data_IF_810071063688
#
_entry.id   IF_810071063688
#
_cell.length_a   1.000
_cell.length_b   1.000
_cell.length_c   1.000
_cell.angle_alpha   90.00
_cell.angle_beta   90.00
_cell.angle_gamma   90.00
#
_symmetry.space_group_name_H-M   'P 1'
#
loop_
_entity.id
_entity.type
_entity.pdbx_description
1 polymer ?
#
# COMPACT_ATOMS: atom_id res chain seq x y z
N UNK A 1 -18.59 0.50 29.11
CA UNK A 1 -17.01 1.01 28.10
C UNK A 1 -17.54 1.20 26.72
N UNK A 2 -18.21 1.73 25.95
CA UNK A 2 -18.75 1.65 24.17
C UNK A 2 -17.72 0.67 23.40
N UNK A 3 -18.07 0.31 22.48
CA UNK A 3 -16.97 -0.16 21.87
C UNK A 3 -16.23 0.59 20.63
N UNK A 4 -17.07 1.89 20.67
CA UNK A 4 -16.80 3.25 20.29
C UNK A 4 -15.42 3.71 20.67
N UNK A 5 -15.14 3.83 22.10
CA UNK A 5 -14.45 4.23 22.85
C UNK A 5 -12.89 3.38 22.70
N UNK A 6 -12.57 1.94 22.44
CA UNK A 6 -11.98 0.87 22.55
C UNK A 6 -10.98 1.44 21.17
N UNK A 7 -11.95 1.32 19.95
CA UNK A 7 -11.42 1.78 18.94
C UNK A 7 -10.85 2.81 18.92
N UNK A 8 -11.66 4.06 19.36
CA UNK A 8 -10.58 5.54 19.15
C UNK A 8 -9.29 5.19 20.46
N UNK A 9 -9.38 4.79 21.17
CA UNK A 9 -7.94 4.05 22.01
C UNK A 9 -7.41 3.17 21.58
N UNK A 10 -7.30 2.67 20.73
CA UNK A 10 -6.43 1.25 19.91
C UNK A 10 -6.03 2.21 18.91
N UNK A 11 -6.83 3.34 18.29
CA UNK A 11 -5.84 4.43 17.06
C UNK A 11 -5.49 5.40 18.01
N UNK A 12 -5.60 6.15 18.88
CA UNK A 12 -4.61 6.57 20.16
C UNK A 12 -3.78 5.56 20.47
N UNK A 13 -3.27 4.43 20.05
CA UNK A 13 -2.53 3.68 20.39
C UNK A 13 -1.17 3.49 19.49
N UNK A 14 -0.19 2.85 20.42
CA UNK A 14 1.57 3.02 19.05
C UNK A 14 1.18 1.78 18.19
N UNK A 15 0.62 0.51 18.74
CA UNK A 15 -0.14 -0.30 18.42
C UNK A 15 -0.87 0.03 16.81
N UNK A 16 -1.91 1.15 16.57
CA UNK A 16 -2.31 1.31 15.29
C UNK A 16 -0.98 1.47 14.09
N UNK A 17 0.08 2.31 14.34
CA UNK A 17 0.97 3.08 13.66
C UNK A 17 1.97 1.79 12.89
N UNK A 18 1.81 1.17 14.26
CA UNK A 18 3.03 -0.25 14.25
C UNK A 18 2.52 -1.05 13.46
N UNK A 19 1.08 -1.53 13.44
CA UNK A 19 0.75 -2.30 12.66
C UNK A 19 0.52 -2.11 10.98
N UNK A 20 0.59 -0.71 10.35
CA UNK A 20 0.81 -0.77 9.10
C UNK A 20 2.30 -0.63 8.89
N UNK A 21 3.19 -0.23 9.59
CA UNK A 21 4.77 -0.30 9.38
C UNK A 21 5.34 -1.86 9.31
N UNK A 22 4.61 -2.62 10.25
CA UNK A 22 4.55 -4.01 9.95
C UNK A 22 4.05 -5.08 8.87
N UNK A 23 2.20 -4.64 8.32
CA UNK A 23 2.04 -4.95 7.15
C UNK A 23 2.77 -4.37 6.20
N UNK A 24 3.29 -3.50 6.14
CA UNK A 24 3.67 -2.87 4.72
C UNK A 24 4.85 -3.29 4.52
N UNK A 25 5.80 -3.68 5.60
CA UNK A 25 7.23 -4.34 5.54
C UNK A 25 7.02 -5.74 5.59
N UNK A 26 5.87 -6.49 6.03
CA UNK A 26 5.74 -7.78 5.82
C UNK A 26 5.00 -8.18 4.23
N UNK A 27 4.37 -7.21 3.61
CA UNK A 27 4.38 -7.24 1.76
C UNK A 27 4.99 -7.04 0.92
N UNK A 28 6.07 -5.89 1.86
CA UNK A 28 7.65 -5.82 0.96
C UNK A 28 8.34 -6.97 0.63
N UNK A 29 8.59 -7.22 1.75
CA UNK A 29 9.26 -8.96 2.37
C UNK A 29 8.68 -9.89 1.44
N UNK A 30 7.61 -10.02 1.39
CA UNK A 30 6.73 -11.09 0.66
C UNK A 30 7.24 -10.95 -0.85
N UNK A 31 6.93 -9.72 -1.39
CA UNK A 31 7.30 -9.42 -2.48
C UNK A 31 8.77 -9.45 -3.14
N UNK A 32 9.58 -9.38 -2.18
CA UNK A 32 10.99 -9.81 -2.53
C UNK A 32 11.22 -11.17 -2.56
N UNK A 33 10.56 -12.01 -1.70
CA UNK A 33 10.72 -13.55 -1.99
C UNK A 33 10.39 -14.07 -3.16
N UNK A 34 9.31 -13.42 -3.52
CA UNK A 34 8.73 -13.89 -4.85
C UNK A 34 10.04 -13.60 -5.96
N UNK A 35 9.98 -11.99 -5.96
CA UNK A 35 11.08 -11.95 -7.40
C UNK A 35 12.22 -12.49 -6.84
N UNK A 36 12.97 -13.12 -5.56
CA UNK A 36 14.56 -13.36 -5.58
C UNK A 36 14.39 -15.09 -5.37
N UNK A 37 13.52 -15.39 -5.05
CA UNK A 37 13.46 -17.13 -4.92
C UNK A 37 12.25 -17.63 -5.86
N UNK A 38 11.51 -16.71 -6.28
CA UNK A 38 10.43 -17.77 -7.47
C UNK A 38 10.88 -16.79 -9.27
N UNK A 39 11.78 -16.47 -8.89
CA UNK A 39 12.28 -15.52 -10.01
C UNK A 39 10.86 -14.93 -10.92
N UNK A 40 9.94 -14.49 -9.59
CA UNK A 40 9.02 -13.73 -10.52
C UNK A 40 9.89 -12.05 -10.72
N UNK A 41 9.22 -11.90 -11.81
CA UNK A 41 10.15 -10.49 -12.69
C UNK A 41 8.78 -9.66 -12.51
N UNK A 42 9.17 -8.31 -11.61
CA UNK A 42 8.11 -7.14 -11.34
C UNK A 42 8.05 -6.56 -12.26
N UNK A 43 6.87 -6.40 -13.08
CA UNK A 43 5.75 -5.16 -13.74
C UNK A 43 6.46 -3.72 -13.09
N UNK A 44 5.53 -3.08 -14.11
CA UNK A 44 5.50 -1.11 -13.92
C UNK A 44 4.47 -1.12 -12.37
N UNK A 45 3.41 -1.83 -12.67
CA UNK A 45 2.22 -1.69 -11.69
C UNK A 45 2.74 -2.41 -10.26
N UNK A 46 3.40 -3.84 -10.36
CA UNK A 46 4.01 -4.10 -8.98
C UNK A 46 4.87 -2.83 -8.23
N UNK A 47 5.95 -2.56 -8.85
CA UNK A 47 6.59 -1.58 -8.23
C UNK A 47 6.00 -0.29 -7.86
N UNK A 48 4.88 0.32 -8.77
CA UNK A 48 4.14 1.43 -8.17
C UNK A 48 3.49 0.73 -7.00
N UNK A 49 2.85 -0.41 -6.98
CA UNK A 49 2.55 -0.83 -5.27
C UNK A 49 3.31 -0.74 -4.40
N UNK A 50 4.88 -0.94 -4.41
CA UNK A 50 5.71 -1.29 -3.66
C UNK A 50 6.33 0.42 -2.94
N UNK A 51 6.11 1.24 -4.45
CA UNK A 51 6.44 2.62 -3.85
C UNK A 51 5.25 3.00 -3.13
N UNK A 52 4.09 2.54 -3.09
CA UNK A 52 2.80 2.96 -2.09
C UNK A 52 3.07 2.54 -0.53
N UNK A 53 3.96 1.38 -0.90
CA UNK A 53 3.35 0.34 0.72
C UNK A 53 4.82 1.26 1.64
N UNK A 54 6.15 1.69 0.22
CA UNK A 54 6.77 2.01 0.89
C UNK A 54 6.97 3.93 1.86
N UNK A 55 5.97 4.35 0.87
CA UNK A 55 4.96 5.53 1.09
C UNK A 55 4.33 5.27 2.41
N UNK A 56 3.30 4.54 2.60
CA UNK A 56 2.71 3.86 4.04
C UNK A 56 3.49 3.76 4.96
N UNK A 57 4.49 3.18 4.70
CA UNK A 57 5.82 3.53 5.98
C UNK A 57 6.08 4.36 6.15
N UNK A 58 6.65 5.40 5.60
CA UNK A 58 6.82 6.95 5.87
C UNK A 58 5.64 7.79 6.92
N UNK A 59 4.73 7.59 6.41
CA UNK A 59 3.02 7.90 6.90
C UNK A 59 3.13 7.51 8.29
N UNK A 60 3.35 6.23 8.27
CA UNK A 60 2.84 5.94 9.41
C UNK A 60 3.97 6.28 10.42
N UNK A 61 5.25 6.21 10.68
CA UNK A 61 6.57 6.95 11.18
C UNK A 61 6.35 8.03 11.70
N UNK A 62 5.51 8.95 11.10
CA UNK A 62 4.72 10.60 10.73
C UNK A 62 3.63 10.56 11.80
N UNK A 63 3.05 9.60 11.21
CA UNK A 63 1.81 9.45 12.15
C UNK A 63 2.32 8.86 13.79
N UNK A 64 3.06 8.20 13.85
CA UNK A 64 3.31 7.65 15.55
C UNK A 64 4.01 9.10 15.92
N UNK A 65 4.99 9.81 15.10
CA UNK A 65 5.30 11.12 16.09
C UNK A 65 4.39 12.36 15.87
N UNK A 66 3.59 12.87 15.36
CA UNK A 66 2.30 13.26 15.64
C UNK A 66 1.19 13.33 16.25
N UNK A 67 0.95 11.81 16.59
CA UNK A 67 0.12 11.63 17.31
C UNK A 67 -0.26 12.18 18.64
N UNK A 68 0.80 13.02 19.31
CA UNK A 68 0.31 14.05 20.40
C UNK A 68 -0.64 15.28 19.38
N UNK A 69 -1.09 15.59 18.01
CA UNK A 69 -0.97 16.63 17.69
C UNK A 69 -2.61 15.97 16.48
N UNK A 70 -3.59 16.36 17.33
CA UNK A 70 -4.77 16.10 16.68
C UNK A 70 -5.36 16.58 15.10
N UNK A 71 -4.88 17.27 14.97
CA UNK A 71 -5.00 18.16 14.01
C UNK A 71 -3.82 17.27 12.61
N UNK A 72 -2.47 17.47 12.95
CA UNK A 72 -1.98 16.69 11.81
C UNK A 72 -1.84 15.30 11.82
N UNK A 73 -2.30 14.32 13.39
CA UNK A 73 -2.82 12.85 12.74
C UNK A 73 -3.74 12.60 12.38
N UNK A 74 -4.99 13.66 12.29
CA UNK A 74 -6.04 13.19 11.30
C UNK A 74 -5.65 13.74 9.49
N UNK A 75 -4.52 14.78 9.48
CA UNK A 75 -4.35 15.25 8.17
C UNK A 75 -3.17 13.72 7.45
N UNK A 76 -2.59 13.02 8.24
CA UNK A 76 -1.57 11.69 7.82
C UNK A 76 -2.18 11.07 7.70
N UNK A 77 -3.38 10.71 8.36
CA UNK A 77 -4.72 9.58 8.35
C UNK A 77 -5.24 9.36 7.46
N UNK A 78 -5.86 11.37 6.74
CA UNK A 78 -6.32 11.69 5.13
C UNK A 78 -5.63 10.73 4.33
N UNK A 79 -4.41 11.65 4.26
CA UNK A 79 -3.13 11.07 3.48
C UNK A 79 -3.16 9.46 3.00
N UNK A 80 -3.24 8.81 4.16
CA UNK A 80 -3.38 6.95 4.27
C UNK A 80 -4.24 6.65 3.81
N UNK A 81 -5.77 7.45 3.82
CA UNK A 81 -6.78 7.04 2.54
C UNK A 81 -6.10 7.29 1.09
N UNK A 82 -5.79 8.40 1.11
CA UNK A 82 -5.49 8.42 -0.12
C UNK A 82 -4.57 7.09 -0.86
N UNK A 83 -3.19 7.26 -0.15
CA UNK A 83 -2.48 5.93 -0.49
C UNK A 83 -3.08 4.25 -0.78
N UNK A 84 -4.14 4.21 0.20
CA UNK A 84 -5.19 3.10 0.22
C UNK A 84 -5.86 3.47 -1.25
N UNK A 85 -6.26 4.28 -1.49
CA UNK A 85 -7.33 3.98 -2.89
C UNK A 85 -6.17 4.17 -3.81
N UNK A 86 -5.00 4.73 -4.25
CA UNK A 86 -4.20 4.68 -5.40
C UNK A 86 -3.83 2.99 -5.01
N UNK A 87 -3.26 2.52 -4.00
CA UNK A 87 -2.97 1.38 -4.32
C UNK A 87 -4.35 0.18 -4.69
N UNK A 88 -5.53 0.53 -4.43
CA UNK A 88 -6.23 -0.53 -4.83
C UNK A 88 -7.05 -0.12 -6.45
N UNK A 89 -6.93 0.95 -7.19
CA UNK A 89 -6.58 1.37 -8.63
C UNK A 89 -5.47 0.58 -8.86
N UNK A 90 -4.56 0.64 -8.43
CA UNK A 90 -3.45 -0.05 -9.41
C UNK A 90 -3.23 -1.95 -9.11
N UNK A 91 -3.85 -2.31 -8.03
CA UNK A 91 -3.92 -3.36 -7.88
C UNK A 91 -5.48 -4.00 -8.82
N UNK A 92 -6.54 -3.63 -9.03
CA UNK A 92 -7.68 -3.23 -10.09
C UNK A 92 -6.63 -3.53 -11.34
N UNK A 93 -6.09 -2.10 -12.03
CA UNK A 93 -5.24 -2.23 -13.35
C UNK A 93 -4.72 -3.38 -13.93
N UNK A 94 -4.04 -4.16 -12.53
CA UNK A 94 -3.11 -5.03 -12.45
C UNK A 94 -3.58 -6.38 -12.56
N UNK A 95 -4.74 -6.54 -11.60
CA UNK A 95 -5.97 -7.94 -12.05
C UNK A 95 -6.37 -7.50 -13.34
N UNK A 96 -6.83 -5.88 -13.80
CA UNK A 96 -7.68 -6.01 -15.36
C UNK A 96 -6.49 -6.36 -16.55
N UNK A 97 -5.75 -6.30 -16.07
CA UNK A 97 -4.68 -6.65 -17.37
C UNK A 97 -4.41 -7.83 -17.55
N UNK A 98 -4.54 -8.63 -16.22
CA UNK A 98 -4.09 -9.97 -16.32
C UNK A 98 -4.82 -11.05 -16.61
N UNK A 99 -5.90 -10.76 -16.53
CA UNK A 99 -7.90 -11.07 -16.92
C UNK A 99 -8.31 -10.30 -18.23
N UNK A 100 -7.38 -9.83 -19.02
CA UNK A 100 -7.69 -9.19 -20.65
C UNK A 100 -8.76 -8.26 -20.32
N UNK A 101 -9.42 -7.52 -18.98
CA UNK A 101 -10.29 -6.78 -19.45
C UNK A 101 -9.97 -5.07 -19.60
N UNK A 102 -8.71 -4.43 -19.21
CA UNK A 102 -7.63 -3.62 -18.81
C UNK A 102 -6.63 -3.71 -19.72
N UNK A 103 -6.26 -3.03 -20.63
CA UNK A 103 -5.20 -2.91 -21.47
C UNK A 103 -4.41 -1.18 -20.95
N UNK A 104 -3.91 -1.72 -19.93
CA UNK A 104 -2.83 -0.57 -19.62
C UNK A 104 -1.65 -0.52 -20.64
N UNK A 105 -1.15 0.84 -20.79
CA UNK A 105 0.61 0.85 -21.54
C UNK A 105 1.45 0.87 -20.12
N UNK A 106 1.55 -0.75 -20.23
CA UNK A 106 2.49 -0.99 -19.24
C UNK A 106 3.85 -0.92 -19.90
N UNK A 107 4.47 0.81 -19.78
CA UNK A 107 5.97 0.97 -20.41
C UNK A 107 6.98 0.20 -19.38
N UNK A 108 8.13 0.41 -19.30
CA UNK A 108 9.16 0.26 -18.14
C UNK A 108 9.49 1.34 -17.80
N UNK A 109 8.85 2.92 -18.09
CA UNK A 109 9.05 4.16 -17.82
C UNK A 109 8.18 4.47 -16.65
N UNK A 110 8.64 4.32 -15.14
CA UNK A 110 7.96 5.18 -14.02
C UNK A 110 7.14 6.49 -13.61
N UNK A 111 7.45 7.00 -14.73
CA UNK A 111 7.33 8.84 -15.61
C UNK A 111 7.45 9.39 -13.88
N UNK A 112 8.44 9.23 -13.52
CA UNK A 112 8.84 9.92 -12.57
C UNK A 112 10.40 10.86 -12.67
N UNK A 113 9.85 12.19 -12.15
CA UNK A 113 10.47 13.64 -12.57
C UNK A 113 12.24 12.79 -12.24
N UNK A 114 12.97 13.71 -12.88
CA UNK A 114 14.45 13.13 -13.18
C UNK A 114 15.57 13.33 -11.60
N UNK A 115 14.91 13.93 -10.83
CA UNK A 115 15.10 14.30 -9.35
C UNK A 115 14.80 13.17 -8.56
N UNK A 116 14.02 12.01 -8.29
CA UNK A 116 13.34 11.22 -8.07
C UNK A 116 13.34 9.75 -8.58
N UNK A 117 14.89 9.11 -8.83
CA UNK A 117 14.94 8.34 -9.73
C UNK A 117 15.33 7.00 -9.11
N UNK A 118 13.99 6.56 -8.55
CA UNK A 118 14.24 5.15 -7.48
C UNK A 118 14.82 4.33 -7.87
N UNK A 119 13.98 4.14 -9.15
CA UNK A 119 14.99 2.62 -9.94
C UNK A 119 16.09 2.93 -10.45
N UNK A 120 17.26 3.98 -10.03
CA UNK A 120 18.72 4.45 -9.96
C UNK A 120 18.97 4.17 -8.50
N UNK A 121 18.39 5.05 -7.29
CA UNK A 121 18.67 4.74 -5.86
C UNK A 121 18.42 3.76 -5.42
N UNK A 122 17.46 2.90 -5.93
CA UNK A 122 16.85 1.50 -4.99
C UNK A 122 17.02 0.55 -5.47
N UNK A 123 17.90 -0.01 -7.10
CA UNK A 123 17.36 -0.91 -7.70
C UNK A 123 16.67 -2.45 -7.64
N UNK A 124 17.20 -3.13 -6.55
CA UNK A 124 16.98 -3.55 -5.89
C UNK A 124 15.99 -3.69 -5.68
N UNK A 125 15.03 -2.69 -5.49
CA UNK A 125 13.96 -2.76 -4.82
C UNK A 125 12.98 -1.90 -5.86
N UNK A 126 13.20 -1.32 -6.72
CA UNK A 126 12.56 -0.14 -7.61
C UNK A 126 12.52 -0.77 -9.33
N UNK A 127 13.37 -1.23 -9.40
CA UNK A 127 13.69 -1.73 -10.75
C UNK A 127 12.86 -2.46 -11.94
N UNK A 128 12.01 -2.18 -12.57
CA UNK A 128 10.72 -2.73 -13.41
C UNK A 128 11.64 -3.56 -14.52
N UNK A 129 11.31 -4.97 -14.51
CA UNK A 129 12.16 -6.02 -15.31
C UNK A 129 11.22 -6.39 -16.48
N UNK A 130 9.58 -6.09 -16.74
CA UNK A 130 8.85 -6.86 -17.57
C UNK A 130 8.32 -5.82 -17.63
N UNK A 131 7.35 -6.27 -18.65
CA UNK A 131 5.75 -5.64 -19.05
C UNK A 131 4.54 -6.27 -18.23
N UNK A 132 3.44 -5.38 -17.89
CA UNK A 132 2.44 -6.21 -17.42
C UNK A 132 2.36 -7.01 -18.17
N UNK A 133 1.55 -8.33 -17.13
CA UNK A 133 0.56 -9.66 -18.01
C UNK A 133 0.59 -10.82 -16.49
N UNK A 134 0.67 -11.52 -16.79
CA UNK A 134 -0.29 -12.86 -15.98
C UNK A 134 0.40 -13.05 -15.06
N UNK A 135 0.73 -12.99 -13.88
CA UNK A 135 1.06 -12.91 -12.40
C UNK A 135 1.14 -14.73 -12.19
N UNK A 136 2.26 -14.82 -11.42
CA UNK A 136 2.64 -16.07 -10.28
C UNK A 136 1.11 -16.96 -9.38
N UNK A 137 1.25 -17.45 -9.20
CA UNK A 137 -0.08 -18.27 -8.31
C UNK A 137 0.95 -18.51 -7.09
N UNK A 138 0.20 -18.05 -5.64
CA UNK A 138 0.64 -18.22 -4.55
C UNK A 138 0.76 -19.35 -3.90
N UNK A 139 -1.17 -19.44 -3.28
CA UNK A 139 -1.06 -20.88 -3.32
C UNK A 139 -2.90 -20.88 -3.79
N UNK A 140 -3.26 -22.28 -3.83
CA UNK A 140 -4.68 -22.92 -4.37
C UNK A 140 -4.90 -22.36 -5.50
N UNK A 141 -4.10 -21.79 -6.97
CA UNK A 141 -4.46 -21.19 -7.87
C UNK A 141 -4.99 -19.54 -7.97
N UNK A 142 -4.76 -19.10 -6.33
CA UNK A 142 -4.91 -17.70 -6.75
C UNK A 142 -3.56 -16.98 -6.78
N UNK A 143 -3.77 -15.99 -7.43
CA UNK A 143 -2.60 -15.11 -8.57
C UNK A 143 -2.48 -13.89 -7.49
N UNK A 144 -1.05 -13.41 -7.41
CA UNK A 144 -0.72 -12.35 -6.89
C UNK A 144 -1.21 -11.19 -6.92
N UNK A 145 -2.15 -10.89 -8.11
CA UNK A 145 -2.76 -9.66 -8.43
C UNK A 145 -4.36 -9.86 -7.79
N UNK A 146 -5.05 -10.96 -7.40
CA UNK A 146 -6.15 -11.44 -6.78
C UNK A 146 -5.85 -11.04 -5.09
N UNK A 147 -5.07 -11.66 -4.82
CA UNK A 147 -4.28 -11.30 -3.59
C UNK A 147 -4.48 -10.13 -3.04
N UNK A 148 -3.48 -8.97 -4.12
CA UNK A 148 -3.21 -7.52 -3.33
C UNK A 148 -4.39 -6.93 -3.85
N UNK A 149 -5.66 -6.95 -4.55
CA UNK A 149 -6.80 -6.49 -4.73
C UNK A 149 -7.93 -6.64 -3.28
N UNK A 150 -7.83 -7.84 -3.06
CA UNK A 150 -8.22 -8.08 -1.45
C UNK A 150 -7.93 -7.35 -0.57
N UNK A 151 -6.45 -7.46 -0.43
CA UNK A 151 -5.81 -6.82 0.65
C UNK A 151 -5.92 -5.56 0.33
N UNK A 152 -6.11 -4.70 -0.38
CA UNK A 152 -6.48 -2.86 -1.36
C UNK A 152 -7.60 -2.68 -0.35
N UNK A 153 -8.40 -3.49 -1.12
CA UNK A 153 -10.41 -3.35 -0.01
C UNK A 153 -9.77 -3.72 1.38
N UNK A 154 -9.50 -4.68 1.49
CA UNK A 154 -9.43 -4.57 3.12
C UNK A 154 -8.67 -3.42 4.16
N UNK A 155 -7.31 -3.00 3.29
CA UNK A 155 -6.59 -1.91 3.91
C UNK A 155 -7.27 -0.57 3.73
N UNK A 156 -8.06 -0.30 2.82
CA UNK A 156 -9.01 1.38 2.76
C UNK A 156 -10.30 0.89 3.48
N UNK A 157 -11.06 0.04 3.46
CA UNK A 157 -11.98 -0.04 4.35
C UNK A 157 -11.58 0.32 5.78
N UNK A 158 -10.30 -0.14 5.90
CA UNK A 158 -10.29 -0.33 7.70
C UNK A 158 -9.43 1.12 7.81
N UNK A 159 -8.40 1.74 6.99
CA UNK A 159 -8.05 3.52 7.14
C UNK A 159 -9.21 4.41 6.99
N UNK A 160 -10.04 4.01 5.97
CA UNK A 160 -11.24 5.05 6.34
C UNK A 160 -12.24 4.75 7.18
N UNK A 161 -12.52 3.75 8.01
CA UNK A 161 -13.23 3.84 9.07
C UNK A 161 -12.22 4.51 10.44
N UNK A 162 -11.42 4.26 10.38
CA UNK A 162 -10.34 4.77 11.26
C UNK A 162 -10.17 6.38 11.02
N UNK A 163 -10.07 7.05 9.94
CA UNK A 163 -9.72 8.33 9.85
C UNK A 163 -11.13 8.92 10.06
N UNK A 164 -12.52 8.51 9.42
CA UNK A 164 -13.69 8.92 10.00
C UNK A 164 -13.76 8.73 11.55
N UNK A 165 -13.39 8.04 12.42
CA UNK A 165 -13.67 7.90 14.27
C UNK A 165 -12.74 9.02 14.08
N UNK A 166 -11.46 9.31 13.92
CA UNK A 166 -10.46 10.30 13.60
C UNK A 166 -11.23 11.72 13.68
N UNK A 167 -11.97 11.81 12.39
CA UNK A 167 -12.35 13.51 12.35
C UNK A 167 -13.81 13.34 12.99
N UNK A 168 -14.66 12.13 13.47
CA UNK A 168 -15.59 12.46 14.24
C UNK A 168 -14.70 12.85 15.60
N UNK A 169 -14.28 12.91 16.01
CA UNK A 169 -13.38 13.21 17.95
C UNK A 169 -12.98 14.76 17.76
N UNK A 170 -12.50 14.98 16.45
CA UNK A 170 -11.99 16.42 16.08
C UNK A 170 -13.23 17.23 16.08
N UNK A 171 -14.26 17.09 15.85
CA UNK A 171 -15.83 17.61 15.86
C UNK A 171 -16.24 17.87 17.34
N UNK A 172 -15.94 16.85 17.68
CA UNK A 172 -16.29 17.08 19.64
C UNK A 172 -15.40 17.57 20.36
#
# INVERSE_FOLDING_TARGET
MNMLNRLQHLQQGRGYWLLYIAGSLLLIAAALYFQYVREALPCLMCIQVRMLLSLLIILAIIGLSTRKYPLLNALVNITTVFVAVSMSERAYQLLGTERGFVFSDCGFDLGLPAWLALDEWLPWLFRVETTCGYTPEIVFGITIAESLMVLSILLLLFTSCMTLLSLLKLKK
#
